data_IF_101879674312
#
_entry.id   IF_101879674312
#
_cell.length_a   1.000
_cell.length_b   1.000
_cell.length_c   1.000
_cell.angle_alpha   90.00
_cell.angle_beta   90.00
_cell.angle_gamma   90.00
#
_symmetry.space_group_name_H-M   'P 1'
#
loop_
_entity.id
_entity.type
_entity.pdbx_description
1 polymer ?
#
# COMPACT_ATOMS: atom_id res chain seq x y z
N UNK A 1 -20.31 13.01 6.37
CA UNK A 1 -19.30 12.57 5.62
C UNK A 1 -18.03 11.99 5.95
N UNK A 2 -18.12 10.71 6.82
CA UNK A 2 -16.59 10.33 7.15
C UNK A 2 -16.21 9.46 6.02
N UNK A 3 -14.98 9.50 5.76
CA UNK A 3 -14.18 8.25 4.87
C UNK A 3 -13.22 7.76 5.31
N UNK A 4 -13.49 6.74 5.97
CA UNK A 4 -12.48 5.77 6.99
C UNK A 4 -12.05 5.56 5.89
N UNK A 5 -10.75 5.61 6.09
CA UNK A 5 -9.30 5.41 5.02
C UNK A 5 -9.14 3.71 5.83
N UNK A 6 -9.42 2.96 5.59
CA UNK A 6 -9.07 1.80 6.33
C UNK A 6 -8.04 1.03 5.58
N UNK A 7 -6.74 1.84 6.35
CA UNK A 7 -5.10 1.31 6.27
C UNK A 7 -5.54 -0.18 6.83
N UNK A 8 -5.23 -1.24 6.09
CA UNK A 8 -5.41 -3.21 6.71
C UNK A 8 -3.09 -3.18 6.78
N UNK A 9 -3.03 -2.90 8.45
CA UNK A 9 -2.04 -3.61 8.47
C UNK A 9 -2.06 -5.24 8.04
N UNK A 10 -0.78 -5.87 6.97
CA UNK A 10 -1.17 -7.37 6.70
C UNK A 10 -0.15 -7.53 7.73
N UNK A 11 -0.87 -8.09 9.03
CA UNK A 11 -0.38 -9.10 9.97
C UNK A 11 0.04 -10.33 9.76
N UNK A 12 1.44 -10.30 9.48
CA UNK A 12 1.89 -11.63 9.66
C UNK A 12 2.86 -11.52 10.71
N UNK A 13 2.21 -11.85 12.70
CA UNK A 13 2.76 -12.01 13.49
C UNK A 13 2.05 -13.43 14.03
N UNK A 14 2.80 -14.94 13.39
CA UNK A 14 2.95 -15.56 14.17
C UNK A 14 4.43 -15.67 15.40
N UNK A 15 4.90 -14.30 15.91
CA UNK A 15 6.01 -14.52 17.13
C UNK A 15 6.06 -16.04 17.84
N UNK A 16 7.15 -17.17 17.35
CA UNK A 16 7.58 -17.83 18.60
C UNK A 16 8.97 -17.69 18.52
N UNK A 17 9.17 -16.83 20.04
CA UNK A 17 10.37 -17.43 20.94
C UNK A 17 11.56 -16.49 20.39
N UNK A 18 11.94 -15.57 21.28
CA UNK A 18 12.69 -15.04 22.13
C UNK A 18 14.57 -15.49 21.59
N UNK A 19 15.26 -14.84 21.62
CA UNK A 19 16.66 -14.90 21.81
C UNK A 19 17.54 -13.80 21.67
N UNK A 20 17.78 -12.96 22.70
CA UNK A 20 18.84 -12.18 23.21
C UNK A 20 20.17 -11.92 22.39
N UNK A 21 20.50 -10.74 22.70
CA UNK A 21 21.54 -9.91 22.46
C UNK A 21 22.29 -9.95 21.11
N UNK A 22 21.83 -9.14 20.46
CA UNK A 22 22.63 -8.54 19.42
C UNK A 22 21.85 -6.96 18.71
N UNK A 23 23.01 -6.36 18.49
CA UNK A 23 22.73 -4.87 17.83
C UNK A 23 21.47 -5.03 17.14
N UNK A 24 20.16 -4.44 16.58
CA UNK A 24 19.08 -4.63 15.65
C UNK A 24 19.20 -4.02 14.87
N UNK A 25 20.77 -4.04 14.18
CA UNK A 25 20.67 -3.96 12.91
C UNK A 25 19.05 -3.97 12.09
N UNK A 26 18.31 -2.94 12.19
CA UNK A 26 17.42 -2.93 11.13
C UNK A 26 17.75 -2.68 9.73
N UNK A 27 18.03 -3.63 9.03
CA UNK A 27 18.53 -3.99 8.22
C UNK A 27 18.06 -3.33 6.99
N UNK A 28 17.64 -1.78 6.45
CA UNK A 28 17.33 -1.29 6.06
C UNK A 28 16.24 -1.75 4.95
N UNK A 29 14.71 -2.32 5.44
CA UNK A 29 13.85 -2.36 4.51
C UNK A 29 13.26 -1.23 4.00
N UNK A 30 13.84 -0.89 3.40
CA UNK A 30 13.47 0.65 2.96
C UNK A 30 12.03 0.16 2.43
N UNK A 31 10.67 0.62 3.25
CA UNK A 31 9.12 0.57 2.63
C UNK A 31 8.90 1.44 1.65
N UNK A 32 9.04 0.30 0.72
CA UNK A 32 7.84 1.32 -0.82
C UNK A 32 6.25 1.18 -0.48
N UNK A 33 5.88 2.28 -0.83
CA UNK A 33 4.49 2.44 -0.68
C UNK A 33 4.17 2.76 -1.85
N UNK A 34 2.85 2.16 -2.60
CA UNK A 34 2.27 2.67 -4.00
C UNK A 34 0.73 2.82 -3.45
N UNK A 35 0.31 3.30 -4.45
CA UNK A 35 -1.46 3.62 -4.36
C UNK A 35 -1.85 3.08 -5.77
N UNK A 36 -2.86 2.83 -5.23
CA UNK A 36 -3.64 2.07 -6.87
C UNK A 36 -5.16 2.47 -6.77
N UNK A 37 -6.02 2.79 -7.76
CA UNK A 37 -7.61 2.88 -7.74
C UNK A 37 -8.27 2.48 -8.66
N UNK A 38 -9.90 2.73 -8.33
CA UNK A 38 -10.79 1.30 -8.91
C UNK A 38 -11.96 1.82 -8.59
N UNK A 39 -12.69 2.48 -9.70
CA UNK A 39 -14.35 2.95 -9.78
C UNK A 39 -15.16 1.98 -10.19
N UNK A 40 -16.08 1.85 -9.16
CA UNK A 40 -16.92 0.46 -9.03
C UNK A 40 -18.30 1.71 -9.35
N UNK A 41 -19.51 0.70 -10.05
CA UNK A 41 -20.73 1.44 -9.77
C UNK A 41 -21.46 1.47 -8.62
N UNK A 42 -22.15 1.52 -8.67
CA UNK A 42 -23.34 1.72 -7.46
C UNK A 42 -23.68 0.66 -7.16
N UNK A 43 -24.08 -0.50 -7.38
CA UNK A 43 -23.99 -1.98 -7.43
C UNK A 43 -22.71 -2.88 -6.96
N UNK A 44 -21.62 -2.09 -7.12
CA UNK A 44 -20.03 -2.80 -6.98
C UNK A 44 -19.85 -3.46 -8.00
N UNK A 45 -19.94 -3.16 -9.22
CA UNK A 45 -19.36 -3.38 -10.22
C UNK A 45 -18.12 -3.07 -11.41
N UNK A 46 -16.92 -3.83 -11.42
CA UNK A 46 -15.99 -3.17 -11.59
C UNK A 46 -16.02 -2.22 -13.13
N UNK A 47 -15.95 -1.06 -13.17
CA UNK A 47 -15.87 -0.07 -14.25
C UNK A 47 -14.44 0.16 -14.71
N UNK A 48 -13.42 0.75 -13.44
CA UNK A 48 -12.26 0.92 -14.41
C UNK A 48 -11.50 0.67 -13.19
N UNK A 49 -10.49 0.35 -13.77
CA UNK A 49 -8.74 -0.20 -12.77
C UNK A 49 -7.30 0.77 -13.16
N UNK A 50 -7.03 1.54 -11.88
CA UNK A 50 -5.36 1.64 -12.33
C UNK A 50 -4.56 0.20 -13.38
N UNK A 51 -3.38 0.77 -14.11
CA UNK A 51 -3.23 -0.26 -14.82
C UNK A 51 -2.02 -1.23 -13.76
N UNK A 52 -1.05 -0.46 -13.47
CA UNK A 52 -0.38 0.08 -12.78
C UNK A 52 -0.29 0.26 -11.30
N UNK A 53 0.87 0.01 -10.38
CA UNK A 53 0.95 0.67 -9.32
C UNK A 53 1.42 2.39 -9.07
N UNK A 54 1.42 3.01 -8.48
CA UNK A 54 2.01 4.15 -8.40
C UNK A 54 2.90 4.02 -7.28
N UNK A 55 4.18 3.98 -7.08
CA UNK A 55 5.02 4.41 -6.01
C UNK A 55 4.86 5.73 -5.65
N UNK A 56 4.71 5.79 -4.52
CA UNK A 56 4.99 7.43 -3.20
C UNK A 56 5.59 7.06 -2.45
N UNK A 57 5.51 8.62 -1.45
CA UNK A 57 6.46 8.37 -0.14
C UNK A 57 8.02 7.95 0.13
N UNK A 58 8.34 7.00 -0.74
CA UNK A 58 9.74 6.76 -0.72
C UNK A 58 10.60 7.66 -1.03
N UNK A 59 11.83 7.87 -0.48
CA UNK A 59 13.05 8.18 -1.09
C UNK A 59 13.07 8.48 -2.66
N UNK A 60 12.60 9.66 -3.32
CA UNK A 60 12.65 9.88 -4.61
C UNK A 60 11.59 9.56 -5.21
N UNK A 61 10.37 9.28 -4.59
CA UNK A 61 9.20 9.06 -5.18
C UNK A 61 8.36 10.42 -5.29
N UNK A 62 7.33 10.35 -6.15
CA UNK A 62 6.61 12.24 -6.01
C UNK A 62 5.29 11.64 -4.45
N UNK A 63 5.13 12.80 -4.08
CA UNK A 63 4.14 12.97 -3.43
C UNK A 63 2.64 13.78 -3.85
N UNK A 64 2.86 13.12 -5.33
CA UNK A 64 1.22 13.67 -5.94
C UNK A 64 1.76 12.62 -7.32
N UNK A 65 0.34 12.05 -7.89
CA UNK A 65 0.55 11.26 -8.90
C UNK A 65 -0.78 11.33 -9.44
N UNK A 66 -0.57 11.61 -10.94
CA UNK A 66 -1.92 11.37 -11.85
C UNK A 66 -2.02 9.86 -11.98
N UNK A 67 -3.19 9.43 -12.11
CA UNK A 67 -3.14 7.91 -11.78
C UNK A 67 -4.29 7.60 -13.36
N UNK A 68 -3.53 7.14 -14.16
CA UNK A 68 -4.45 7.13 -15.54
C UNK A 68 -5.35 5.07 -15.04
N UNK A 69 -6.67 5.26 -15.04
CA UNK A 69 -7.37 4.45 -15.17
C UNK A 69 -8.32 3.33 -16.81
N UNK A 70 -7.73 1.92 -16.73
CA UNK A 70 -8.65 1.50 -17.96
C UNK A 70 -9.82 0.77 -17.73
N UNK A 71 -10.65 0.48 -18.51
CA UNK A 71 -11.65 -0.43 -18.54
C UNK A 71 -11.15 -1.55 -18.04
N UNK A 72 -11.70 -2.57 -17.06
CA UNK A 72 -10.88 -4.28 -16.84
C UNK A 72 -11.42 -4.83 -18.63
#
# INVERSE_FOLDING_TARGET
MERDFLCYPTRSERQKRAGSDGNVRLEGTKRTYAVRAQIKDVDGALLFTSTQAYHVITQGNPSYVTIELAQP
#
